data_IF_845326094129
#
_entry.id   IF_845326094129
#
_cell.length_a   1.000
_cell.length_b   1.000
_cell.length_c   1.000
_cell.angle_alpha   90.00
_cell.angle_beta   90.00
_cell.angle_gamma   90.00
#
_symmetry.space_group_name_H-M   'P 1'
#
loop_
_entity.id
_entity.type
_entity.pdbx_description
1 polymer ?
#
# COMPACT_ATOMS: atom_id res chain seq x y z
N UNK A 1 -19.60 5.66 2.85
CA UNK A 1 -19.37 5.13 3.81
C UNK A 1 -17.90 5.95 4.70
N UNK A 2 -18.10 5.86 6.04
CA UNK A 2 -16.89 5.99 7.03
C UNK A 2 -15.61 4.96 6.34
N UNK A 3 -16.06 3.70 6.27
CA UNK A 3 -15.32 2.53 6.16
C UNK A 3 -14.59 2.44 4.76
N UNK A 4 -15.08 3.49 3.61
CA UNK A 4 -14.57 3.94 2.51
C UNK A 4 -13.41 5.10 2.28
N UNK A 5 -13.76 5.44 3.29
CA UNK A 5 -13.17 6.82 3.68
C UNK A 5 -11.58 6.03 4.37
N UNK A 6 -11.69 4.98 5.20
CA UNK A 6 -10.84 4.49 5.78
C UNK A 6 -10.22 3.75 4.59
N UNK A 7 -10.67 3.02 3.46
CA UNK A 7 -10.10 2.66 2.46
C UNK A 7 -8.57 3.43 1.40
N UNK A 8 -9.52 4.85 1.77
CA UNK A 8 -8.77 5.36 0.73
C UNK A 8 -7.67 6.39 1.58
N UNK A 9 -8.04 6.64 2.67
CA UNK A 9 -6.76 7.08 3.83
C UNK A 9 -5.29 6.11 3.68
N UNK A 10 -5.44 4.70 4.27
CA UNK A 10 -4.91 3.78 3.72
C UNK A 10 -3.88 3.71 2.53
N UNK A 11 -5.18 4.18 1.51
CA UNK A 11 -3.57 4.44 0.41
C UNK A 11 -2.79 5.68 0.68
N UNK A 12 -3.52 6.93 1.10
CA UNK A 12 -2.81 8.08 1.38
C UNK A 12 -1.07 8.06 2.15
N UNK A 13 -1.46 6.75 3.63
CA UNK A 13 -0.96 6.72 4.35
C UNK A 13 0.70 6.46 3.88
N UNK A 14 0.00 4.94 2.65
CA UNK A 14 0.77 4.07 2.36
C UNK A 14 1.97 4.93 1.30
N UNK A 15 1.38 6.29 0.74
CA UNK A 15 1.96 7.14 -0.29
C UNK A 15 3.18 7.95 1.18
N UNK A 16 2.60 8.45 2.42
CA UNK A 16 3.34 9.23 3.06
C UNK A 16 4.49 8.27 3.38
N UNK A 17 4.33 7.20 3.65
CA UNK A 17 4.98 6.23 4.45
C UNK A 17 6.58 5.85 3.38
N UNK A 18 6.03 6.36 2.01
CA UNK A 18 7.03 5.84 1.06
C UNK A 18 7.87 6.98 1.05
N UNK A 19 7.21 8.70 0.95
CA UNK A 19 7.83 9.95 1.38
C UNK A 19 8.57 10.14 2.20
N UNK A 20 8.26 9.25 3.17
CA UNK A 20 9.36 9.43 4.80
C UNK A 20 10.02 8.93 4.77
N UNK A 21 10.25 7.35 3.80
CA UNK A 21 11.47 6.07 3.94
C UNK A 21 12.84 7.26 4.49
N UNK A 22 13.57 6.40 4.54
CA UNK A 22 15.39 6.87 4.42
C UNK A 22 15.96 7.41 2.86
N UNK A 23 16.50 7.96 2.72
CA UNK A 23 16.83 7.95 0.84
C UNK A 23 18.20 7.35 1.29
N UNK A 24 18.48 6.30 0.55
CA UNK A 24 20.16 5.83 0.39
C UNK A 24 21.10 6.97 -0.55
N UNK A 25 22.01 7.00 -0.02
CA UNK A 25 22.98 7.85 -0.58
C UNK A 25 24.25 6.91 -0.81
N UNK A 26 24.12 6.20 -1.14
CA UNK A 26 25.29 4.89 -1.40
C UNK A 26 25.13 5.13 -3.50
N UNK A 27 26.87 4.90 -4.00
CA UNK A 27 27.26 5.33 -5.30
C UNK A 27 26.02 4.92 -6.07
N UNK A 28 25.44 3.16 -5.48
CA UNK A 28 25.18 2.56 -6.66
C UNK A 28 23.08 3.70 -6.99
N UNK A 29 22.74 3.72 -5.60
CA UNK A 29 21.61 4.64 -5.49
C UNK A 29 21.97 6.45 -6.21
N UNK A 30 23.27 6.36 -6.15
CA UNK A 30 22.93 7.79 -7.11
C UNK A 30 23.04 7.57 -8.94
N UNK A 31 23.55 6.23 -9.04
CA UNK A 31 23.83 5.55 -10.50
C UNK A 31 24.17 6.34 -11.04
N UNK A 32 25.37 7.16 -10.82
CA UNK A 32 26.30 7.75 -12.28
C UNK A 32 27.44 7.34 -13.02
N UNK A 33 27.33 5.59 -12.62
CA UNK A 33 27.73 4.83 -14.44
C UNK A 33 26.48 4.84 -15.15
N UNK A 34 25.36 4.54 -14.78
CA UNK A 34 24.49 4.68 -15.59
C UNK A 34 23.99 6.01 -16.34
N UNK A 35 24.04 6.95 -16.15
CA UNK A 35 23.82 8.44 -16.41
C UNK A 35 24.87 8.48 -17.24
N UNK A 36 26.22 8.18 -16.95
CA UNK A 36 27.02 8.19 -18.09
C UNK A 36 27.34 7.43 -19.42
N UNK A 37 26.79 5.93 -19.30
CA UNK A 37 26.73 5.32 -20.22
C UNK A 37 25.54 5.38 -21.13
N UNK A 38 24.20 5.55 -20.43
CA UNK A 38 23.09 6.26 -21.39
C UNK A 38 23.55 7.67 -21.90
N UNK A 39 23.98 8.54 -21.47
CA UNK A 39 24.30 9.37 -22.15
C UNK A 39 23.20 10.77 -22.31
N UNK A 40 23.38 11.85 -22.90
CA UNK A 40 21.99 12.50 -23.50
C UNK A 40 21.97 11.83 -24.48
N UNK A 41 20.17 12.03 -24.51
CA UNK A 41 19.12 11.67 -25.10
C UNK A 41 18.77 10.50 -25.34
N UNK A 42 19.40 9.70 -24.23
CA UNK A 42 18.96 8.53 -23.69
C UNK A 42 18.28 8.28 -23.25
N UNK A 43 17.62 6.78 -22.75
CA UNK A 43 16.26 5.99 -22.19
C UNK A 43 17.09 5.15 -20.88
N UNK A 44 16.29 5.23 -19.70
CA UNK A 44 16.70 4.98 -18.44
C UNK A 44 15.75 3.11 -18.71
N UNK A 45 14.84 3.36 -19.25
CA UNK A 45 13.68 2.22 -18.52
C UNK A 45 14.00 0.41 -18.91
N UNK A 46 15.40 0.60 -19.96
CA UNK A 46 15.86 -0.87 -20.29
C UNK A 46 16.99 -1.42 -19.42
N UNK A 47 17.30 -0.36 -18.90
CA UNK A 47 18.65 -0.20 -17.47
C UNK A 47 18.52 -1.48 -16.59
N UNK A 48 19.68 -2.11 -16.43
CA UNK A 48 19.44 -2.97 -15.42
C UNK A 48 19.30 -2.53 -13.94
N UNK A 49 20.23 -1.10 -13.93
CA UNK A 49 20.23 -0.03 -12.95
C UNK A 49 18.58 -0.03 -12.59
N UNK A 50 17.62 0.57 -13.46
CA UNK A 50 16.04 0.63 -13.50
C UNK A 50 15.52 -0.45 -13.20
N UNK A 51 16.17 -1.83 -13.47
CA UNK A 51 15.07 -3.24 -13.01
C UNK A 51 15.40 -3.63 -11.47
N UNK A 52 16.34 -3.41 -11.21
CA UNK A 52 16.73 -3.68 -9.74
C UNK A 52 16.54 -2.67 -8.80
N UNK A 53 16.14 -1.26 -9.42
CA UNK A 53 15.89 -0.37 -8.10
C UNK A 53 14.07 0.40 -8.12
N UNK A 54 13.62 -0.01 -9.40
CA UNK A 54 12.37 0.45 -9.17
C UNK A 54 11.16 0.22 -8.61
N UNK A 55 10.99 -0.74 -8.08
CA UNK A 55 9.81 -1.84 -7.03
C UNK A 55 10.32 -1.36 -5.81
N UNK A 56 11.78 -1.28 -5.64
CA UNK A 56 12.24 -0.85 -4.20
C UNK A 56 11.81 0.82 -4.05
N UNK A 57 12.08 1.59 -5.33
CA UNK A 57 12.37 3.19 -5.14
C UNK A 57 11.10 4.10 -5.76
N UNK A 58 10.03 3.19 -6.06
CA UNK A 58 8.86 3.91 -6.77
C UNK A 58 7.67 3.73 -5.58
N UNK A 59 6.50 4.30 -5.47
CA UNK A 59 5.69 4.01 -4.87
C UNK A 59 4.48 3.63 -5.91
N UNK A 60 3.68 2.42 -6.14
CA UNK A 60 2.78 2.53 -6.97
C UNK A 60 1.79 2.30 -6.38
N UNK A 61 0.49 2.81 -6.52
CA UNK A 61 -0.96 2.70 -6.07
C UNK A 61 -1.40 1.64 -6.20
N UNK A 62 -2.14 1.39 -4.89
CA UNK A 62 -3.56 0.05 -5.04
C UNK A 62 -4.88 0.11 -5.33
N UNK A 63 -5.07 1.45 -4.99
CA UNK A 63 -6.38 1.80 -5.28
C UNK A 63 -6.67 3.06 -6.38
N UNK A 64 -5.49 4.20 -6.54
CA UNK A 64 -5.48 5.39 -7.07
C UNK A 64 -5.51 4.97 -8.92
N UNK A 65 -5.74 5.15 -9.74
CA UNK A 65 -5.92 4.95 -10.89
C UNK A 65 -4.74 6.07 -11.58
N UNK A 66 -3.66 5.52 -12.90
CA UNK A 66 -2.78 6.17 -12.99
C UNK A 66 -2.95 5.72 -14.88
N UNK A 67 -3.65 4.82 -14.90
CA UNK A 67 -4.08 4.50 -16.40
C UNK A 67 -4.22 5.59 -17.25
N UNK A 68 -3.63 5.84 -18.41
CA UNK A 68 -3.96 6.93 -19.61
C UNK A 68 -6.01 7.19 -19.65
N UNK A 69 -6.04 8.28 -20.05
CA UNK A 69 -7.49 8.56 -20.15
C UNK A 69 -8.12 6.76 -20.87
N UNK A 70 -7.88 7.34 -22.09
CA UNK A 70 -8.72 6.28 -23.03
C UNK A 70 -8.90 4.59 -22.30
N UNK A 71 -7.33 4.51 -22.23
CA UNK A 71 -7.31 3.12 -20.92
C UNK A 71 -8.36 2.95 -19.86
N UNK A 72 -8.48 4.04 -19.24
CA UNK A 72 -9.22 4.20 -18.33
C UNK A 72 -11.06 4.04 -18.66
N UNK A 73 -11.23 4.49 -19.28
CA UNK A 73 -12.41 5.05 -20.19
C UNK A 73 -13.26 3.69 -20.69
N UNK A 74 -12.25 3.07 -21.35
CA UNK A 74 -12.07 1.26 -22.57
C UNK A 74 -12.54 0.51 -21.46
N UNK A 75 -12.18 0.82 -20.24
CA UNK A 75 -11.86 0.01 -18.73
C UNK A 75 -13.07 0.20 -17.64
N UNK A 76 -14.18 0.56 -18.15
CA UNK A 76 -15.55 1.10 -17.28
C UNK A 76 -15.34 2.18 -16.62
N UNK A 77 -14.75 2.96 -16.80
CA UNK A 77 -14.44 4.54 -16.14
C UNK A 77 -14.64 4.38 -14.87
N UNK A 78 -14.15 3.57 -14.12
CA UNK A 78 -14.31 3.20 -12.91
C UNK A 78 -13.76 4.54 -12.15
N UNK A 79 -14.58 4.70 -11.11
CA UNK A 79 -14.10 6.35 -10.35
C UNK A 79 -13.71 5.40 -9.22
N UNK A 80 -12.92 6.57 -8.31
CA UNK A 80 -12.17 5.65 -6.88
C UNK A 80 -13.23 5.52 -6.06
N UNK A 81 -14.31 5.94 -6.00
CA UNK A 81 -15.54 5.66 -4.46
C UNK A 81 -15.92 4.43 -5.29
N UNK A 82 -15.87 3.75 -5.98
CA UNK A 82 -16.83 2.41 -6.28
C UNK A 82 -15.31 1.46 -6.42
N UNK A 83 -13.87 1.70 -6.72
CA UNK A 83 -12.77 1.18 -5.80
C UNK A 83 -12.78 0.35 -4.36
N UNK A 84 -12.94 1.92 -3.71
CA UNK A 84 -12.97 1.94 -2.23
C UNK A 84 -13.96 0.72 -1.54
N UNK A 85 -15.30 0.99 -2.24
CA UNK A 85 -16.38 0.16 -2.18
C UNK A 85 -16.02 -1.48 -1.84
N UNK A 86 -15.17 -1.89 -3.20
CA UNK A 86 -15.08 -3.29 -3.25
C UNK A 86 -14.30 -3.60 -3.01
N UNK A 87 -12.81 -2.54 -2.43
CA UNK A 87 -11.81 -3.00 -2.01
C UNK A 87 -12.60 -3.46 -0.27
N UNK A 88 -13.20 -2.40 0.07
CA UNK A 88 -13.67 -2.55 1.29
C UNK A 88 -14.56 -4.04 2.02
N UNK A 89 -15.29 -4.14 0.50
CA UNK A 89 -16.16 -5.55 0.34
C UNK A 89 -15.40 -6.67 0.65
N UNK A 90 -14.56 -6.99 -0.36
CA UNK A 90 -13.47 -8.35 -0.36
C UNK A 90 -12.85 -7.82 0.61
N UNK A 91 -12.27 -7.03 1.36
CA UNK A 91 -11.25 -7.24 2.83
C UNK A 91 -12.36 -7.68 3.90
N UNK A 92 -13.46 -7.07 3.82
CA UNK A 92 -14.61 -7.77 5.10
C UNK A 92 -14.83 -9.03 4.68
N UNK A 93 -14.79 -9.51 3.66
CA UNK A 93 -15.23 -11.28 3.19
C UNK A 93 -14.35 -12.13 3.31
N UNK A 94 -12.77 -11.86 2.99
CA UNK A 94 -11.57 -12.31 2.86
C UNK A 94 -10.73 -12.23 4.14
N UNK A 95 -10.45 -11.49 4.93
CA UNK A 95 -9.62 -11.29 5.61
C UNK A 95 -9.64 -12.43 7.24
N UNK A 96 -9.42 -13.04 7.31
CA UNK A 96 -8.95 -14.43 8.27
C UNK A 96 -8.01 -13.69 9.52
N UNK A 97 -8.58 -13.57 10.69
CA UNK A 97 -7.56 -13.34 11.95
C UNK A 97 -7.30 -14.53 12.28
N UNK A 98 -5.58 -14.13 12.88
CA UNK A 98 -4.82 -15.36 13.16
C UNK A 98 -5.47 -16.08 14.45
N UNK A 99 -5.42 -17.21 14.78
CA UNK A 99 -6.38 -16.98 15.85
C UNK A 99 -5.42 -16.84 17.17
N UNK A 100 -6.00 -16.93 18.51
CA UNK A 100 -5.38 -16.60 19.74
C UNK A 100 -4.88 -17.85 20.36
N UNK A 101 -4.03 -18.21 20.96
CA UNK A 101 -3.74 -19.23 21.60
C UNK A 101 -4.78 -19.26 22.57
N UNK A 102 -5.30 -20.41 22.52
CA UNK A 102 -6.23 -20.78 23.82
C UNK A 102 -6.03 -20.25 24.96
N UNK A 103 -4.82 -20.57 25.69
CA UNK A 103 -4.78 -19.74 26.84
C UNK A 103 -4.69 -18.34 27.41
N UNK A 104 -4.49 -17.62 26.18
CA UNK A 104 -4.64 -16.72 25.93
C UNK A 104 -6.00 -15.59 26.06
N UNK A 105 -6.37 -16.42 24.91
CA UNK A 105 -8.20 -15.87 24.50
C UNK A 105 -8.71 -16.18 26.03
N UNK A 106 -9.07 -17.17 26.64
CA UNK A 106 -9.45 -17.44 28.30
C UNK A 106 -8.94 -16.69 28.68
N UNK A 107 -7.78 -15.60 28.96
CA UNK A 107 -6.93 -15.28 30.07
C UNK A 107 -7.62 -13.46 29.58
N UNK A 108 -7.72 -13.08 28.42
CA UNK A 108 -8.79 -12.53 27.80
C UNK A 108 -10.20 -12.24 28.63
N UNK A 109 -10.60 -13.40 28.39
CA UNK A 109 -12.41 -13.20 28.64
C UNK A 109 -12.31 -13.22 29.69
N UNK A 110 -11.63 -14.27 30.53
CA UNK A 110 -11.38 -13.38 32.55
C UNK A 110 -11.86 -12.36 32.71
N UNK A 111 -11.04 -11.71 32.33
CA UNK A 111 -10.60 -10.27 32.16
C UNK A 111 -11.56 -9.47 31.83
N UNK A 112 -11.86 -9.41 31.14
CA UNK A 112 -13.08 -8.73 30.14
C UNK A 112 -14.28 -8.75 31.24
N UNK A 113 -14.57 -10.02 31.87
CA UNK A 113 -15.90 -10.45 32.56
C UNK A 113 -15.51 -9.62 33.66
N UNK A 114 -14.66 -9.79 34.75
CA UNK A 114 -14.51 -9.42 35.92
C UNK A 114 -14.46 -8.13 35.99
N UNK A 115 -13.85 -7.15 35.05
CA UNK A 115 -14.61 -5.84 34.67
C UNK A 115 -15.47 -5.09 34.62
N UNK A 116 -16.30 -6.31 33.49
CA UNK A 116 -17.91 -5.62 33.62
C UNK A 116 -18.73 -5.93 34.44
N UNK A 117 -18.17 -7.03 35.44
CA UNK A 117 -19.16 -6.95 36.87
C UNK A 117 -18.71 -5.92 38.05
N UNK A 118 -17.49 -5.58 37.97
CA UNK A 118 -16.88 -4.55 38.84
C UNK A 118 -18.15 -2.51 38.68
N UNK A 119 -18.63 -2.69 37.38
CA UNK A 119 -19.91 -1.91 37.42
C UNK A 119 -21.09 -2.08 37.44
N UNK A 120 -21.38 -2.92 38.06
CA UNK A 120 -22.91 -3.33 38.36
C UNK A 120 -22.87 -3.50 39.77
#
# INVERSE_FOLDING_TARGET
SSLDMLVLQNEAISYVESVMRDIDFSDDAFGLNVMEEVGPGGTFIDQMHTVNHFRRELWFPRLLDRRFYQAWLDGGAEDTERRCVETRQRLLSSHEVEPLCPELDREITRIVQAAGNSHA
#
